data_IF_966700447889
#
_entry.id   IF_966700447889
#
_cell.length_a   1.000
_cell.length_b   1.000
_cell.length_c   1.000
_cell.angle_alpha   90.00
_cell.angle_beta   90.00
_cell.angle_gamma   90.00
#
_symmetry.space_group_name_H-M   'P 1'
#
loop_
_entity.id
_entity.type
_entity.pdbx_description
1 polymer ?
#
# COMPACT_ATOMS: atom_id res chain seq x y z
N UNK A 1 -8.35 8.24 19.40
CA UNK A 1 -9.41 7.38 18.78
C UNK A 1 -9.02 6.59 17.83
N UNK A 2 -9.19 4.81 18.14
CA UNK A 2 -8.68 3.70 17.42
C UNK A 2 -9.73 4.26 15.90
N UNK A 3 -8.64 5.16 14.94
CA UNK A 3 -9.05 5.46 13.22
C UNK A 3 -9.25 3.55 12.72
N UNK A 4 -11.06 3.38 12.13
CA UNK A 4 -10.68 2.23 11.65
C UNK A 4 -9.62 1.70 10.03
N UNK A 5 -9.37 0.71 10.38
CA UNK A 5 -8.71 0.45 8.92
C UNK A 5 -9.39 0.73 7.98
N UNK A 6 -8.94 0.91 6.77
CA UNK A 6 -9.42 0.24 5.62
C UNK A 6 -9.88 -0.81 5.40
N UNK A 7 -11.11 -1.07 4.56
CA UNK A 7 -11.47 -2.02 3.82
C UNK A 7 -11.36 -2.73 2.54
N UNK A 8 -10.77 -4.11 2.20
CA UNK A 8 -10.20 -4.57 1.11
C UNK A 8 -10.74 -3.66 -0.10
N UNK A 9 -12.14 -3.44 -0.04
CA UNK A 9 -12.88 -2.48 -1.10
C UNK A 9 -12.59 -1.16 -0.90
N UNK A 10 -12.06 -0.68 0.05
CA UNK A 10 -11.53 0.57 -0.08
C UNK A 10 -10.28 0.66 -0.52
N UNK A 11 -9.39 -0.33 -0.52
CA UNK A 11 -7.90 -0.36 -0.60
C UNK A 11 -7.88 -0.62 -1.91
N UNK A 12 -8.67 -1.40 -2.28
CA UNK A 12 -8.65 -1.70 -4.17
C UNK A 12 -9.47 -0.81 -5.03
N UNK A 13 -10.47 0.45 -4.32
CA UNK A 13 -11.01 1.26 -5.37
C UNK A 13 -10.12 2.72 -4.79
N UNK A 14 -8.70 2.53 -3.74
CA UNK A 14 -7.80 3.46 -4.18
C UNK A 14 -6.55 3.07 -5.06
N UNK A 15 -6.44 1.93 -4.93
CA UNK A 15 -5.41 1.53 -6.14
C UNK A 15 -6.09 2.19 -7.66
N UNK A 16 -7.55 1.62 -8.08
CA UNK A 16 -8.24 2.13 -8.86
C UNK A 16 -8.49 3.36 -9.29
N UNK A 17 -8.34 4.21 -8.07
CA UNK A 17 -8.40 5.91 -7.78
C UNK A 17 -6.97 6.17 -8.88
N UNK A 18 -5.73 5.57 -8.71
CA UNK A 18 -4.67 6.15 -8.92
C UNK A 18 -3.79 5.60 -9.99
N UNK A 19 -4.16 4.45 -10.57
CA UNK A 19 -3.85 3.87 -11.54
C UNK A 19 -4.10 4.64 -12.75
N UNK A 20 -3.29 4.78 -13.60
CA UNK A 20 -3.07 5.67 -15.12
C UNK A 20 -4.05 4.17 -16.02
N UNK A 21 -3.63 3.03 -16.03
CA UNK A 21 -4.23 2.14 -16.87
C UNK A 21 -4.61 0.90 -16.04
N UNK A 22 -4.80 0.10 -16.46
CA UNK A 22 -5.56 -1.20 -15.83
C UNK A 22 -4.20 -1.99 -15.92
N UNK A 23 -2.84 -1.78 -16.55
CA UNK A 23 -1.83 -2.28 -17.01
C UNK A 23 -0.94 -2.03 -15.56
N UNK A 24 -0.96 -0.64 -15.44
CA UNK A 24 -0.59 0.13 -14.00
C UNK A 24 -1.34 -0.61 -12.90
N UNK A 25 -2.36 -0.51 -12.59
CA UNK A 25 -3.21 -1.16 -11.62
C UNK A 25 -2.76 -2.68 -11.22
N UNK A 26 -2.60 -3.58 -12.48
CA UNK A 26 -2.27 -4.93 -12.51
C UNK A 26 -1.05 -4.75 -11.52
N UNK A 27 -0.19 -4.55 -12.28
CA UNK A 27 0.99 -4.65 -11.69
C UNK A 27 1.45 -4.19 -10.70
N UNK A 28 0.90 -2.69 -9.98
CA UNK A 28 1.20 -2.41 -8.39
C UNK A 28 0.22 -3.11 -7.73
N UNK A 29 -0.53 -3.30 -8.15
CA UNK A 29 -1.24 -3.63 -6.78
C UNK A 29 -1.10 -5.65 -6.73
N UNK A 30 -0.38 -6.28 -7.66
CA UNK A 30 -0.19 -7.69 -7.88
C UNK A 30 1.49 -7.84 -6.43
N UNK A 31 1.92 -6.37 -7.02
CA UNK A 31 3.08 -6.64 -7.11
C UNK A 31 2.70 -6.00 -4.79
N UNK A 32 1.56 -5.25 -4.49
CA UNK A 32 1.64 -5.46 -3.70
C UNK A 32 0.64 -6.64 -2.20
N UNK A 33 -0.24 -7.13 -3.52
CA UNK A 33 -0.35 -8.93 -3.18
C UNK A 33 0.65 -9.73 -2.55
N UNK A 34 1.56 -9.69 -3.48
CA UNK A 34 2.63 -10.32 -3.31
C UNK A 34 3.28 -9.98 -2.34
N UNK A 35 3.77 -9.07 -1.70
CA UNK A 35 4.41 -8.24 -0.87
C UNK A 35 3.72 -8.85 0.83
N UNK A 36 2.54 -8.56 0.93
CA UNK A 36 1.43 -9.25 2.10
C UNK A 36 1.50 -10.63 2.33
N UNK A 37 1.80 -11.78 0.89
CA UNK A 37 1.70 -13.27 1.29
C UNK A 37 2.95 -13.52 1.56
N UNK A 38 3.88 -13.04 1.46
CA UNK A 38 4.99 -12.98 2.28
C UNK A 38 5.22 -12.71 3.54
N UNK A 39 5.24 -11.50 3.80
CA UNK A 39 5.03 -10.59 5.12
C UNK A 39 3.93 -11.72 6.02
N UNK A 40 3.11 -11.83 5.60
CA UNK A 40 2.13 -13.22 6.13
C UNK A 40 2.88 -14.32 6.88
N UNK A 41 3.51 -15.12 5.56
CA UNK A 41 4.57 -16.01 5.76
C UNK A 41 5.38 -16.02 7.13
N UNK A 42 6.00 -14.79 6.43
CA UNK A 42 7.04 -14.40 7.81
C UNK A 42 6.77 -14.28 9.07
N UNK A 43 5.47 -13.34 9.51
CA UNK A 43 4.62 -13.66 10.75
C UNK A 43 4.41 -15.01 10.96
N UNK A 44 3.75 -16.12 10.27
CA UNK A 44 3.28 -16.73 10.91
C UNK A 44 4.47 -18.22 10.94
N UNK A 45 5.84 -17.85 10.65
CA UNK A 45 7.10 -18.26 10.88
C UNK A 45 7.60 -18.11 12.28
N UNK A 46 7.83 -16.78 12.32
CA UNK A 46 7.56 -16.04 13.68
C UNK A 46 6.82 -15.39 14.22
N UNK A 47 5.93 -15.83 15.00
CA UNK A 47 5.03 -14.88 15.57
C UNK A 47 5.54 -13.72 16.54
N UNK A 48 5.08 -12.70 16.55
CA UNK A 48 4.73 -11.59 17.39
C UNK A 48 4.17 -11.52 17.52
N UNK A 49 3.31 -10.86 19.28
CA UNK A 49 2.38 -10.79 19.70
C UNK A 49 2.14 -8.87 19.75
N UNK A 50 3.30 -7.91 18.62
CA UNK A 50 2.74 -6.91 18.79
C UNK A 50 2.72 -6.43 17.66
N UNK A 51 2.09 -6.82 16.66
CA UNK A 51 2.56 -6.90 15.37
C UNK A 51 0.55 -7.24 15.26
N UNK A 52 -0.06 -6.31 14.80
CA UNK A 52 -1.44 -6.35 14.45
C UNK A 52 -1.70 -6.94 13.07
N UNK A 53 -1.62 -7.85 12.49
CA UNK A 53 -2.15 -8.83 11.31
C UNK A 53 -2.92 -7.74 10.52
N UNK A 54 -3.91 -7.15 10.61
CA UNK A 54 -4.55 -6.54 9.95
C UNK A 54 -3.79 -5.03 9.26
N UNK A 55 -3.09 -4.77 10.54
CA UNK A 55 -2.51 -3.73 10.32
C UNK A 55 -1.51 -3.49 9.13
N UNK A 56 -0.65 -4.82 9.55
CA UNK A 56 0.54 -5.02 8.23
C UNK A 56 -0.14 -5.54 7.19
N UNK A 57 -1.19 -6.21 7.02
CA UNK A 57 -2.15 -6.80 5.54
C UNK A 57 -2.24 -4.98 5.13
N UNK A 58 -2.74 -3.87 5.69
CA UNK A 58 -3.25 -2.93 5.02
C UNK A 58 -1.77 -2.33 4.39
N UNK A 59 -0.76 -2.26 5.47
CA UNK A 59 0.62 -1.45 5.04
C UNK A 59 1.24 -1.74 4.24
N UNK A 60 1.19 -3.29 3.80
CA UNK A 60 1.97 -3.83 2.84
C UNK A 60 1.30 -3.81 1.18
N UNK A 61 -0.61 -3.59 1.48
CA UNK A 61 -1.24 -3.23 0.47
C UNK A 61 -1.18 -1.64 -0.11
N UNK A 62 -1.06 -0.91 0.71
CA UNK A 62 -1.16 0.67 0.69
C UNK A 62 0.81 1.24 0.43
N UNK A 63 1.50 0.70 0.62
CA UNK A 63 3.02 1.16 0.92
C UNK A 63 3.50 1.62 -0.41
N UNK A 64 3.37 1.22 -1.64
CA UNK A 64 3.53 1.65 -3.20
C UNK A 64 2.36 1.95 -3.23
N UNK A 65 1.24 2.66 -3.05
CA UNK A 65 0.38 3.69 -3.44
C UNK A 65 0.57 4.78 -4.25
N UNK A 66 2.29 5.40 -3.83
CA UNK A 66 2.94 6.53 -4.66
C UNK A 66 3.17 5.96 -6.14
N UNK A 67 3.78 4.65 -6.25
CA UNK A 67 3.92 4.67 -7.41
C UNK A 67 3.64 4.79 -8.78
N UNK A 68 2.34 4.89 -8.49
CA UNK A 68 1.70 5.11 -9.79
C UNK A 68 1.79 6.60 -10.35
N UNK A 69 2.52 7.58 -9.59
CA UNK A 69 2.51 8.72 -9.96
C UNK A 69 4.16 9.10 -10.96
N UNK A 70 4.84 8.23 -10.38
CA UNK A 70 6.28 7.71 -10.45
C UNK A 70 6.45 6.96 -12.07
N UNK A 71 5.20 6.10 -12.26
CA UNK A 71 5.06 5.12 -13.18
C UNK A 71 5.08 5.94 -14.35
N UNK A 72 6.20 5.89 -15.75
CA UNK A 72 5.68 6.00 -17.22
C UNK A 72 5.82 4.87 -17.42
N UNK A 73 4.92 4.72 -18.69
CA UNK A 73 4.88 3.35 -19.64
C UNK A 73 5.67 2.28 -19.24
N UNK A 74 5.30 1.48 -17.63
CA UNK A 74 4.92 0.62 -17.40
C UNK A 74 6.99 0.32 -16.11
N UNK A 75 7.46 1.89 -16.18
CA UNK A 75 8.70 1.74 -15.51
C UNK A 75 8.65 3.00 -14.79
N UNK A 76 9.35 2.83 -13.30
CA UNK A 76 9.47 3.51 -12.41
C UNK A 76 10.56 4.56 -12.68
N UNK A 77 10.13 5.99 -12.35
CA UNK A 77 10.99 7.20 -13.32
C UNK A 77 10.97 8.09 -11.98
N UNK A 78 12.36 8.61 -11.54
CA UNK A 78 12.27 8.91 -9.84
C UNK A 78 11.59 7.99 -9.00
N UNK A 79 11.77 6.83 -9.25
CA UNK A 79 11.61 5.80 -8.43
C UNK A 79 11.55 6.27 -6.94
N UNK A 80 12.34 6.45 -6.27
CA UNK A 80 12.89 7.41 -4.65
C UNK A 80 11.88 8.12 -4.25
N UNK A 81 11.01 9.06 -5.20
CA UNK A 81 9.96 9.38 -4.53
C UNK A 81 8.97 8.85 -4.20
N UNK A 82 8.46 7.53 -4.63
CA UNK A 82 7.33 6.75 -4.16
C UNK A 82 6.39 6.79 -3.02
N UNK A 83 7.31 6.87 -1.73
CA UNK A 83 7.16 6.52 -0.48
C UNK A 83 6.37 8.61 -0.21
N UNK A 84 7.24 9.51 -0.26
CA UNK A 84 6.62 10.24 -0.04
C UNK A 84 5.25 11.12 -0.77
N UNK A 85 5.72 10.71 -1.91
CA UNK A 85 3.75 10.58 -2.51
C UNK A 85 2.81 10.28 -2.17
N UNK A 86 3.28 8.66 -1.76
CA UNK A 86 2.20 7.52 -0.72
C UNK A 86 1.75 8.45 0.46
N UNK A 87 2.48 8.67 1.09
CA UNK A 87 2.58 9.33 2.10
C UNK A 87 1.42 10.48 2.13
N UNK A 88 1.83 11.59 1.13
CA UNK A 88 1.37 12.82 1.00
C UNK A 88 -0.57 12.38 0.18
N UNK A 89 -0.76 11.42 -0.59
CA UNK A 89 -1.89 10.49 -1.12
C UNK A 89 -3.01 10.25 0.21
N UNK A 90 -2.40 9.06 1.05
CA UNK A 90 -2.75 8.70 2.58
C UNK A 90 -3.01 9.66 3.11
N UNK A 91 -2.54 10.55 3.54
CA UNK A 91 -2.62 11.95 4.42
C UNK A 91 -4.04 12.42 3.52
N UNK A 92 -4.18 12.82 2.45
CA UNK A 92 -5.17 13.67 1.69
C UNK A 92 -6.08 12.68 1.50
N UNK A 93 -6.29 11.24 1.64
CA UNK A 93 -7.83 10.72 1.72
C UNK A 93 -8.25 10.23 3.28
N UNK A 94 -7.06 11.02 3.73
CA UNK A 94 -7.79 10.92 5.37
C UNK A 94 -7.65 9.55 5.85
N UNK A 95 -6.75 8.66 5.62
CA UNK A 95 -5.97 7.77 6.00
C UNK A 95 -5.65 8.01 7.81
N UNK A 96 -5.56 7.20 9.03
CA UNK A 96 -4.69 7.36 10.26
C UNK A 96 -3.39 7.29 9.71
N UNK A 97 -2.44 7.79 10.36
CA UNK A 97 -1.17 8.27 10.84
C UNK A 97 -0.21 6.67 10.67
N UNK A 98 -1.00 5.87 11.40
CA UNK A 98 -0.59 4.51 11.10
C UNK A 98 -0.06 3.80 10.10
N UNK A 99 -0.40 4.33 8.86
CA UNK A 99 -0.76 3.71 7.87
C UNK A 99 0.31 4.53 7.01
N UNK A 100 0.85 5.38 7.05
CA UNK A 100 1.41 6.21 6.36
C UNK A 100 2.62 6.75 7.09
N UNK A 101 2.95 6.96 8.13
CA UNK A 101 4.19 7.04 9.17
C UNK A 101 5.14 5.64 9.07
N UNK A 102 6.60 5.99 8.82
CA UNK A 102 7.51 4.99 8.23
C UNK A 102 8.53 4.84 9.53
#
# INVERSE_FOLDING_TARGET
>A
MSKKLPTEAQVKNLHKKYAKTDADFALIYTHCQVVDAIAAQLLDAKPNSQIDRNLLHVACMLHDIGAYDVLENGKFVNGVRHGVIGEQILRNEGFPEQIWQR
#
